data_IF_636623748366
#
_entry.id   IF_636623748366
#
_cell.length_a   1.000
_cell.length_b   1.000
_cell.length_c   1.000
_cell.angle_alpha   90.00
_cell.angle_beta   90.00
_cell.angle_gamma   90.00
#
_symmetry.space_group_name_H-M   'P 1'
#
loop_
_entity.id
_entity.type
_entity.pdbx_description
1 polymer ?
#
# COMPACT_ATOMS: atom_id res chain seq x y z
N UNK A 1 65.93 -55.42 -29.17
CA UNK A 1 66.29 -54.38 -27.94
C UNK A 1 65.76 -53.18 -27.86
N UNK A 2 64.14 -52.98 -27.26
CA UNK A 2 63.96 -51.68 -26.47
C UNK A 2 63.78 -50.57 -27.31
N UNK A 3 62.60 -50.48 -27.80
CA UNK A 3 61.59 -49.51 -27.61
C UNK A 3 61.66 -47.77 -27.56
N UNK A 4 61.10 -47.29 -28.22
CA UNK A 4 60.26 -45.71 -27.94
C UNK A 4 59.46 -45.26 -29.10
N UNK A 5 58.25 -45.69 -29.13
CA UNK A 5 57.03 -44.88 -30.28
C UNK A 5 56.16 -44.03 -29.01
N UNK A 6 56.42 -42.96 -29.21
CA UNK A 6 55.86 -41.97 -28.40
C UNK A 6 54.26 -41.90 -29.07
N UNK A 7 53.14 -42.38 -28.64
CA UNK A 7 51.68 -42.08 -29.59
C UNK A 7 51.30 -41.13 -28.72
N UNK A 8 50.80 -40.06 -29.23
CA UNK A 8 50.03 -38.53 -28.89
C UNK A 8 48.68 -39.01 -28.96
N UNK A 9 47.72 -38.73 -27.71
CA UNK A 9 46.65 -38.76 -27.20
C UNK A 9 45.96 -37.55 -27.64
N UNK A 10 45.12 -37.31 -28.19
CA UNK A 10 44.37 -36.14 -27.56
C UNK A 10 43.51 -35.90 -26.38
N UNK A 11 43.85 -35.44 -25.31
CA UNK A 11 42.42 -35.27 -24.08
C UNK A 11 41.48 -34.58 -24.55
N UNK A 12 39.92 -35.61 -24.50
CA UNK A 12 39.13 -34.56 -24.45
C UNK A 12 38.82 -33.84 -22.99
N UNK A 13 38.85 -32.59 -23.23
CA UNK A 13 38.37 -32.03 -21.93
C UNK A 13 36.89 -31.90 -21.97
N UNK A 14 36.03 -32.26 -20.76
CA UNK A 14 34.48 -32.10 -20.75
C UNK A 14 34.44 -31.07 -20.24
N UNK A 15 34.11 -29.94 -20.12
CA UNK A 15 33.86 -28.53 -19.71
C UNK A 15 32.71 -28.82 -18.67
N UNK A 16 32.63 -28.97 -17.44
CA UNK A 16 31.10 -29.32 -16.90
C UNK A 16 30.97 -27.90 -16.16
N UNK A 17 29.87 -27.69 -17.14
CA UNK A 17 28.86 -26.37 -16.85
C UNK A 17 28.03 -26.73 -15.60
N UNK A 18 28.52 -25.97 -14.02
CA UNK A 18 27.84 -26.02 -12.96
C UNK A 18 26.55 -24.66 -12.95
N UNK A 19 25.33 -24.65 -13.53
CA UNK A 19 24.04 -24.15 -13.42
C UNK A 19 24.37 -23.86 -11.87
N UNK A 20 24.64 -22.36 -11.23
CA UNK A 20 24.42 -21.73 -9.99
C UNK A 20 22.91 -21.91 -9.78
N UNK A 21 21.65 -22.50 -9.62
CA UNK A 21 20.64 -21.95 -9.84
C UNK A 21 20.46 -20.72 -7.98
N UNK A 22 20.55 -19.61 -8.49
CA UNK A 22 20.34 -18.04 -7.61
C UNK A 22 18.57 -18.58 -6.72
N UNK A 23 18.64 -19.56 -5.76
CA UNK A 23 17.24 -19.12 -4.72
C UNK A 23 17.47 -17.78 -4.43
N UNK A 24 16.48 -17.19 -4.62
CA UNK A 24 15.76 -16.17 -4.45
C UNK A 24 15.38 -16.29 -2.87
N UNK A 25 16.37 -15.82 -1.94
CA UNK A 25 16.24 -15.24 -0.56
C UNK A 25 14.87 -14.57 -0.23
N UNK A 26 14.52 -15.52 0.95
CA UNK A 26 13.50 -14.35 1.38
C UNK A 26 13.81 -13.18 1.65
N UNK A 27 12.76 -11.81 0.65
CA UNK A 27 12.89 -10.67 1.46
C UNK A 27 13.12 -10.04 2.76
N UNK A 28 11.91 -11.17 3.58
CA UNK A 28 12.06 -10.65 4.88
C UNK A 28 13.08 -11.32 6.00
N UNK A 29 13.91 -12.27 5.34
CA UNK A 29 15.20 -12.83 5.68
C UNK A 29 16.23 -11.88 5.47
N UNK A 30 16.30 -11.10 4.61
CA UNK A 30 17.39 -9.87 4.33
C UNK A 30 17.24 -8.60 4.74
N UNK A 31 15.76 -8.32 5.49
CA UNK A 31 15.66 -7.17 5.85
C UNK A 31 16.30 -7.46 7.64
N UNK A 32 16.02 -9.29 7.86
CA UNK A 32 16.21 -9.51 9.60
C UNK A 32 17.92 -9.36 9.51
N UNK A 33 18.84 -9.30 8.21
CA UNK A 33 20.44 -9.56 8.66
C UNK A 33 20.28 -7.92 8.84
N UNK A 34 19.77 -6.90 8.16
CA UNK A 34 20.04 -5.91 8.76
C UNK A 34 20.34 -5.37 10.45
N UNK A 35 19.84 -6.03 10.87
CA UNK A 35 19.70 -5.80 12.28
C UNK A 35 20.76 -6.47 13.21
N UNK A 36 22.09 -7.05 12.68
CA UNK A 36 22.82 -7.42 12.95
C UNK A 36 24.18 -6.39 12.94
N UNK A 37 23.37 -5.63 11.64
CA UNK A 37 24.93 -4.21 11.57
C UNK A 37 24.77 -3.34 13.10
N UNK A 38 25.75 -3.13 13.27
CA UNK A 38 26.51 -2.14 14.59
C UNK A 38 26.30 -0.89 14.55
N UNK A 39 27.16 -0.33 12.97
CA UNK A 39 26.85 0.99 12.54
C UNK A 39 25.93 1.35 11.83
N UNK A 40 25.19 2.48 12.76
CA UNK A 40 24.09 3.36 12.07
C UNK A 40 23.93 3.59 10.49
N UNK A 41 24.66 4.00 10.33
CA UNK A 41 24.85 4.69 8.70
C UNK A 41 24.69 3.41 7.56
N UNK A 42 25.26 2.28 8.13
CA UNK A 42 25.41 0.78 7.49
C UNK A 42 23.93 0.37 7.43
N UNK A 43 23.86 0.07 8.87
CA UNK A 43 22.15 -0.30 8.95
C UNK A 43 21.10 0.27 8.25
N UNK A 44 20.66 1.54 8.26
CA UNK A 44 20.51 2.49 7.27
C UNK A 44 20.07 1.84 5.57
N UNK A 45 21.53 2.00 5.43
CA UNK A 45 21.95 1.64 3.81
C UNK A 45 21.54 0.28 3.37
N UNK A 46 22.03 -0.67 4.90
CA UNK A 46 21.14 -1.97 4.19
C UNK A 46 19.43 -1.94 4.53
N UNK A 47 18.74 -1.38 4.83
CA UNK A 47 17.55 -1.30 4.97
C UNK A 47 16.89 -0.28 3.54
N UNK A 48 17.54 0.56 3.60
CA UNK A 48 17.24 1.37 2.51
C UNK A 48 17.34 0.04 0.80
N UNK A 49 18.56 -0.44 0.81
CA UNK A 49 18.59 -1.48 -0.44
C UNK A 49 17.12 -3.10 -0.31
N UNK A 50 17.41 -3.57 1.08
CA UNK A 50 16.53 -4.58 1.07
C UNK A 50 14.87 -3.69 0.86
N UNK A 51 14.45 -2.89 1.08
CA UNK A 51 13.03 -2.19 0.94
C UNK A 51 13.20 -1.43 -0.40
N UNK A 52 14.42 -1.52 -1.41
CA UNK A 52 13.84 -1.46 -3.12
C UNK A 52 14.00 -2.67 -3.72
N UNK A 53 14.58 -3.78 -2.75
CA UNK A 53 14.43 -4.91 -3.81
C UNK A 53 12.94 -5.55 -3.13
N UNK A 54 12.30 -5.23 -2.35
CA UNK A 54 10.76 -5.50 -2.56
C UNK A 54 10.16 -5.24 -3.83
N UNK A 55 9.38 -6.40 -4.05
CA UNK A 55 8.92 -6.22 -5.52
C UNK A 55 7.43 -4.86 -5.00
N UNK A 56 7.61 -3.96 -6.09
CA UNK A 56 6.36 -2.66 -5.84
C UNK A 56 5.16 -3.77 -6.14
N UNK A 57 4.16 -3.25 -5.14
CA UNK A 57 2.58 -3.62 -5.03
C UNK A 57 2.03 -3.31 -6.30
N UNK A 58 1.83 -4.45 -7.27
CA UNK A 58 0.85 -4.39 -8.54
C UNK A 58 -0.03 -3.29 -8.34
N UNK A 59 -0.38 -2.06 -8.57
CA UNK A 59 -1.27 -0.89 -8.02
C UNK A 59 -1.42 -1.19 -10.41
N UNK A 60 -2.63 -2.26 -9.89
CA UNK A 60 -3.54 -2.52 -11.51
C UNK A 60 -4.59 -1.34 -11.28
N UNK A 61 -4.49 -0.60 -12.23
CA UNK A 61 -5.57 0.28 -12.74
C UNK A 61 -6.43 -0.75 -13.93
N UNK A 62 -7.51 -1.12 -12.62
CA UNK A 62 -8.35 -2.13 -13.54
C UNK A 62 -9.99 -1.07 -13.67
N UNK A 63 -11.07 -2.29 -13.70
CA UNK A 63 -12.42 -1.61 -13.98
C UNK A 63 -13.00 -0.64 -12.73
N UNK A 64 -11.92 -0.09 -11.96
CA UNK A 64 -12.11 0.17 -10.52
C UNK A 64 -12.41 1.68 -10.15
N UNK A 65 -11.97 2.64 -11.70
CA UNK A 65 -11.97 3.99 -12.01
C UNK A 65 -10.98 4.52 -11.43
N UNK A 66 -11.96 5.69 -10.31
CA UNK A 66 -10.68 6.62 -9.82
C UNK A 66 -9.45 5.46 -8.37
N UNK A 67 -10.35 4.49 -8.28
CA UNK A 67 -9.48 3.77 -7.25
C UNK A 67 -8.56 2.75 -7.32
N UNK A 68 -7.44 2.89 -6.81
CA UNK A 68 -6.11 2.10 -6.78
C UNK A 68 -6.25 1.03 -5.89
N UNK A 69 -6.69 -0.50 -6.60
CA UNK A 69 -6.29 -0.81 -5.32
C UNK A 69 -4.92 -2.02 -5.46
N UNK A 70 -4.37 -1.50 -4.05
CA UNK A 70 -2.59 -2.50 -3.80
C UNK A 70 -3.17 -3.87 -3.65
N UNK A 71 -2.84 -4.48 -4.21
CA UNK A 71 -2.88 -5.88 -4.50
C UNK A 71 -1.13 -6.38 -4.05
N UNK A 72 -1.46 -7.74 -2.28
CA UNK A 72 0.24 -8.15 -2.13
C UNK A 72 0.74 -8.57 -3.29
N UNK A 73 2.07 -8.88 -2.90
CA UNK A 73 2.91 -9.66 -4.14
C UNK A 73 2.08 -10.88 -4.67
N UNK A 74 2.29 -11.40 -5.56
CA UNK A 74 2.14 -12.73 -6.30
C UNK A 74 2.86 -13.85 -5.62
N UNK A 75 2.08 -14.61 -5.30
CA UNK A 75 2.40 -15.76 -4.72
C UNK A 75 2.89 -16.03 -2.98
N UNK A 76 2.00 -14.72 -2.69
CA UNK A 76 1.93 -13.97 -1.14
C UNK A 76 1.01 -15.01 -0.36
N UNK A 77 -0.29 -15.06 -1.26
CA UNK A 77 -1.53 -15.73 -1.08
C UNK A 77 -2.61 -14.53 -0.40
N UNK A 78 -1.78 -13.81 -0.27
CA UNK A 78 -2.44 -12.82 0.57
C UNK A 78 -3.26 -11.81 -0.43
N UNK A 79 -4.70 -11.34 -0.10
CA UNK A 79 -5.65 -10.81 -0.55
C UNK A 79 -5.30 -8.64 -0.47
N UNK A 80 -5.82 -8.47 -1.98
CA UNK A 80 -5.51 -6.82 -1.52
C UNK A 80 -6.24 -6.02 -0.72
N UNK A 81 -5.69 -5.95 0.73
CA UNK A 81 -6.12 -5.45 2.13
C UNK A 81 -6.28 -3.73 2.01
N UNK A 82 -6.25 -2.71 0.46
CA UNK A 82 -6.16 -1.48 0.83
C UNK A 82 -6.52 -1.30 -0.86
N UNK A 83 -7.45 0.20 -0.75
CA UNK A 83 -7.68 0.68 -2.01
C UNK A 83 -7.27 2.27 -1.82
N UNK A 84 -7.12 3.11 -2.21
CA UNK A 84 -6.93 4.60 -2.53
C UNK A 84 -7.73 5.11 -3.51
N UNK A 85 -8.13 6.52 -3.72
CA UNK A 85 -8.58 7.40 -4.47
C UNK A 85 -8.05 9.15 -3.91
N UNK A 86 -7.30 9.53 -4.64
CA UNK A 86 -6.76 11.17 -4.55
C UNK A 86 -7.24 11.91 -5.46
N UNK A 87 -7.74 12.92 -4.96
CA UNK A 87 -8.21 14.20 -5.50
C UNK A 87 -7.14 15.76 -5.26
N UNK A 88 -7.13 16.59 -6.14
CA UNK A 88 -6.82 17.51 -5.91
C UNK A 88 -5.61 18.18 -6.87
N UNK A 89 -4.98 18.45 -7.29
CA UNK A 89 -3.66 19.13 -7.78
C UNK A 89 -2.54 18.36 -7.15
N UNK A 90 -1.91 17.91 -8.67
CA UNK A 90 -0.45 17.20 -7.81
C UNK A 90 0.53 18.13 -6.91
N UNK A 91 0.54 17.39 -5.35
CA UNK A 91 0.99 18.44 -4.61
C UNK A 91 0.42 18.32 -3.30
N UNK A 92 1.11 19.28 -2.44
CA UNK A 92 0.34 18.92 -0.80
C UNK A 92 -1.00 19.31 -0.44
N UNK A 93 -1.91 20.01 -1.89
CA UNK A 93 -2.82 19.91 -1.49
C UNK A 93 -4.08 18.67 -1.76
N UNK A 94 -3.76 17.92 -2.57
CA UNK A 94 -4.10 16.29 -2.57
C UNK A 94 -5.12 15.92 -1.09
N UNK A 95 -6.37 14.89 -1.45
CA UNK A 95 -6.78 14.83 -0.64
C UNK A 95 -6.76 13.19 -0.94
N UNK A 96 -6.31 12.08 -0.28
CA UNK A 96 -6.22 10.55 -0.35
C UNK A 96 -7.49 10.06 0.77
N UNK A 97 -7.78 9.55 -0.11
CA UNK A 97 -9.53 8.62 0.59
C UNK A 97 -8.11 6.89 0.84
N UNK A 98 -8.31 6.51 2.00
CA UNK A 98 -7.91 5.60 1.95
C UNK A 98 -8.94 4.43 2.50
N UNK A 99 -9.36 3.56 1.63
CA UNK A 99 -10.26 2.21 2.36
C UNK A 99 -9.36 1.16 2.98
N UNK A 100 -9.16 0.22 3.82
CA UNK A 100 -8.15 -0.76 3.66
C UNK A 100 -8.79 -1.76 4.55
N UNK A 101 -8.13 -2.77 5.48
CA UNK A 101 -8.59 -3.83 6.18
C UNK A 101 -7.14 -3.65 7.53
N UNK A 102 -7.61 -3.63 8.31
CA UNK A 102 -6.41 -3.31 9.66
C UNK A 102 -7.51 -4.41 10.85
N UNK A 103 -6.70 -5.30 10.99
CA UNK A 103 -7.15 -6.31 12.06
C UNK A 103 -8.21 -7.18 11.99
N UNK A 104 -8.49 -7.43 10.75
CA UNK A 104 -9.74 -8.44 10.24
C UNK A 104 -10.75 -7.28 10.42
N UNK A 105 -11.07 -5.73 10.02
CA UNK A 105 -12.01 -4.93 10.69
C UNK A 105 -11.52 -3.71 9.34
N UNK A 106 -12.77 -3.79 7.97
CA UNK A 106 -12.80 -2.87 7.46
C UNK A 106 -12.31 -1.33 8.50
N UNK A 107 -11.56 -0.64 7.37
CA UNK A 107 -10.53 0.60 8.15
C UNK A 107 -10.76 1.73 6.91
N UNK A 108 -11.17 3.04 7.35
CA UNK A 108 -11.77 4.36 6.39
C UNK A 108 -10.58 5.26 7.32
N UNK A 109 -9.91 6.01 6.51
CA UNK A 109 -9.28 7.16 6.55
C UNK A 109 -8.97 8.18 5.72
N UNK A 110 -8.50 9.41 5.40
CA UNK A 110 -8.34 10.36 4.91
C UNK A 110 -7.06 11.28 4.68
N UNK A 111 -6.45 11.60 4.36
CA UNK A 111 -4.85 12.09 4.32
C UNK A 111 -4.45 13.14 3.65
N UNK A 112 -3.97 14.07 3.91
CA UNK A 112 -3.33 15.36 2.82
C UNK A 112 -1.43 15.61 3.56
N UNK A 113 -1.04 16.63 2.44
CA UNK A 113 0.31 16.39 3.14
C UNK A 113 0.15 17.82 4.09
N UNK A 114 -0.34 18.94 4.25
CA UNK A 114 -0.35 19.61 5.18
C UNK A 114 -0.87 19.04 6.54
N UNK A 115 -0.68 20.03 7.62
CA UNK A 115 -1.35 19.76 9.20
C UNK A 115 -3.11 20.00 8.83
N UNK A 116 -4.10 18.81 8.66
CA UNK A 116 -5.46 19.15 8.89
C UNK A 116 -5.82 19.93 10.43
N UNK A 117 -5.55 19.29 11.40
CA UNK A 117 -5.72 19.94 12.66
C UNK A 117 -4.54 19.53 13.59
N UNK A 118 -4.10 19.94 14.69
CA UNK A 118 -3.00 20.01 15.91
C UNK A 118 -4.19 19.41 17.12
N UNK A 119 -4.77 18.46 16.83
CA UNK A 119 -5.79 17.84 17.67
C UNK A 119 -5.98 16.29 17.54
N UNK A 120 -6.37 15.87 19.10
CA UNK A 120 -6.26 14.23 18.55
C UNK A 120 -7.30 13.53 17.79
N UNK A 121 -8.09 14.47 17.52
CA UNK A 121 -9.49 14.52 16.63
C UNK A 121 -9.69 15.93 15.86
N UNK A 122 -10.34 15.64 14.78
CA UNK A 122 -11.07 16.50 13.70
C UNK A 122 -12.59 16.36 13.36
N UNK A 123 -13.11 16.90 13.05
CA UNK A 123 -14.74 16.82 12.69
C UNK A 123 -14.40 16.66 11.18
N UNK A 124 -15.02 14.97 10.48
CA UNK A 124 -15.58 15.33 9.56
C UNK A 124 -16.58 14.65 9.18
N UNK A 125 -17.23 15.57 8.34
CA UNK A 125 -18.11 15.75 7.23
C UNK A 125 -18.45 15.41 5.91
N UNK A 126 -18.64 13.64 5.55
CA UNK A 126 -18.96 13.06 4.61
C UNK A 126 -20.98 13.76 3.73
N UNK A 127 -20.72 13.69 2.37
CA UNK A 127 -21.73 13.64 1.70
C UNK A 127 -21.60 12.93 0.84
N UNK A 128 -23.16 12.19 0.32
CA UNK A 128 -23.46 11.61 -1.09
C UNK A 128 -24.22 11.68 -1.56
N UNK A 129 -23.65 12.37 -2.68
CA UNK A 129 -24.39 13.02 -3.71
C UNK A 129 -25.23 14.20 -3.17
N UNK A 130 -24.42 15.24 -2.58
CA UNK A 130 -24.68 16.43 -1.96
C UNK A 130 -25.96 15.88 -0.35
N UNK A 131 -26.41 14.55 0.13
CA UNK A 131 -26.69 14.39 1.09
C UNK A 131 -25.82 14.03 2.42
N UNK A 132 -25.95 14.80 3.53
CA UNK A 132 -25.40 14.33 4.66
C UNK A 132 -25.59 12.93 4.88
N UNK A 133 -24.30 12.02 5.16
CA UNK A 133 -24.46 10.78 5.83
C UNK A 133 -23.65 10.49 7.18
N UNK A 134 -22.69 11.36 7.43
CA UNK A 134 -21.84 11.56 8.62
C UNK A 134 -21.11 13.11 8.55
N UNK A 135 -21.37 13.26 10.39
CA UNK A 135 -20.51 14.23 10.25
C UNK A 135 -19.97 13.78 12.06
N UNK A 136 -18.61 13.48 12.22
CA UNK A 136 -18.29 12.72 13.95
C UNK A 136 -17.02 13.21 13.41
N UNK A 137 -16.66 12.67 14.43
CA UNK A 137 -14.98 13.09 15.36
C UNK A 137 -14.29 11.59 14.47
N UNK A 138 -13.42 12.05 13.49
CA UNK A 138 -12.57 11.11 13.43
C UNK A 138 -10.72 11.15 14.36
N UNK A 139 -10.27 10.21 14.25
CA UNK A 139 -9.22 10.15 15.08
C UNK A 139 -8.38 10.51 14.40
N UNK A 140 -7.42 11.44 14.78
CA UNK A 140 -5.70 11.85 14.22
C UNK A 140 -4.78 11.08 14.44
N UNK A 141 -4.28 11.31 13.38
CA UNK A 141 -2.74 10.84 13.16
C UNK A 141 -1.32 11.12 14.03
N UNK A 142 -0.79 10.91 15.20
CA UNK A 142 0.15 11.49 15.34
C UNK A 142 1.16 12.86 14.77
N UNK A 143 1.18 12.88 12.85
CA UNK A 143 1.55 13.81 12.70
C UNK A 143 0.50 14.93 12.30
N UNK A 144 -0.57 14.71 12.77
CA UNK A 144 -1.90 15.24 12.09
C UNK A 144 -2.21 15.42 10.72
N UNK A 145 -1.71 14.69 9.66
CA UNK A 145 -1.73 14.93 8.25
C UNK A 145 -2.86 13.66 7.77
N UNK A 146 -3.55 12.73 8.66
CA UNK A 146 -4.80 12.07 8.52
C UNK A 146 -5.38 11.87 9.58
N UNK A 147 -6.42 11.30 9.05
CA UNK A 147 -7.70 10.60 10.09
C UNK A 147 -8.37 9.71 10.22
N UNK A 148 -8.36 9.01 10.87
CA UNK A 148 -9.25 7.13 10.59
C UNK A 148 -11.16 7.69 11.14
N UNK A 149 -11.69 7.20 10.24
CA UNK A 149 -13.02 6.97 10.94
C UNK A 149 -13.24 5.73 12.06
N UNK A 150 -13.72 6.70 13.31
CA UNK A 150 -14.23 5.85 14.00
C UNK A 150 -15.62 5.28 13.98
N UNK A 151 -15.68 4.48 14.68
CA UNK A 151 -17.11 3.59 14.28
C UNK A 151 -17.19 2.51 13.47
N UNK A 152 -18.33 1.86 12.50
CA UNK A 152 -18.86 1.05 12.26
C UNK A 152 -18.51 1.65 10.54
N UNK A 153 -17.11 1.08 10.27
CA UNK A 153 -16.88 1.27 8.57
C UNK A 153 -17.75 0.82 7.61
N UNK A 154 -18.15 -0.88 7.93
CA UNK A 154 -18.27 -2.02 7.40
C UNK A 154 -20.17 -1.20 6.95
N UNK A 155 -20.96 -0.58 8.16
CA UNK A 155 -21.81 -0.51 7.63
C UNK A 155 -22.08 0.75 6.69
N UNK A 156 -21.01 1.88 7.14
CA UNK A 156 -21.23 3.20 6.04
C UNK A 156 -20.80 2.37 4.71
N UNK A 157 -19.52 1.54 4.69
CA UNK A 157 -19.14 1.14 3.15
C UNK A 157 -20.58 0.44 2.37
N UNK A 158 -21.16 -0.05 2.88
CA UNK A 158 -22.41 -0.95 2.42
C UNK A 158 -23.46 0.07 2.43
N UNK A 159 -23.08 1.10 2.80
CA UNK A 159 -24.47 2.51 2.53
C UNK A 159 -24.24 3.45 1.25
N UNK A 160 -23.05 2.99 1.03
CA UNK A 160 -22.92 3.91 -0.47
C UNK A 160 -23.05 3.30 -1.97
N UNK A 161 -23.95 4.60 -2.45
CA UNK A 161 -24.12 3.84 -4.05
C UNK A 161 -22.83 3.44 -4.85
N UNK A 162 -23.52 2.45 -5.66
CA UNK A 162 -22.38 1.96 -6.55
C UNK A 162 -21.81 3.23 -7.52
N UNK A 163 -22.58 4.12 -7.66
CA UNK A 163 -22.35 5.33 -8.61
C UNK A 163 -22.15 6.60 -7.91
N UNK A 164 -22.04 7.49 -8.47
CA UNK A 164 -21.87 9.02 -7.91
C UNK A 164 -20.90 9.63 -7.09
N UNK A 165 -20.57 10.47 -5.98
CA UNK A 165 -19.89 11.39 -5.45
C UNK A 165 -20.39 11.21 -4.11
N UNK A 166 -18.79 11.31 -3.39
CA UNK A 166 -19.01 11.02 -1.91
C UNK A 166 -17.82 12.44 -1.67
N UNK A 167 -18.49 13.08 -1.33
CA UNK A 167 -17.56 14.27 -0.44
C UNK A 167 -16.86 14.13 0.74
N UNK A 168 -15.75 14.49 1.13
CA UNK A 168 -15.34 14.81 2.31
C UNK A 168 -15.15 15.98 2.92
N UNK A 169 -15.26 16.61 3.85
CA UNK A 169 -14.79 17.82 4.31
C UNK A 169 -14.08 17.63 5.46
N UNK A 170 -12.73 18.24 6.07
CA UNK A 170 -12.19 18.53 7.64
C UNK A 170 -12.51 20.00 7.84
N UNK A 171 -12.77 19.77 9.32
CA UNK A 171 -12.40 20.96 9.68
C UNK A 171 -11.27 21.22 10.35
N UNK A 172 -10.71 22.14 9.46
CA UNK A 172 -9.15 22.33 10.46
C UNK A 172 -8.91 23.59 11.15
N UNK A 173 -7.43 23.58 11.70
CA UNK A 173 -7.00 24.71 13.01
C UNK A 173 -8.01 25.93 12.58
N UNK A 174 -8.13 26.45 13.30
CA UNK A 174 -8.75 28.20 12.63
C UNK A 174 -9.59 28.40 12.35
N UNK A 175 -10.44 27.65 12.00
CA UNK A 175 -12.30 28.06 10.47
C UNK A 175 -11.01 27.31 9.10
N UNK A 176 -10.18 26.75 8.69
CA UNK A 176 -9.46 26.41 7.46
C UNK A 176 -10.42 25.13 7.66
N UNK A 177 -10.91 24.73 6.05
CA UNK A 177 -11.98 23.73 5.57
C UNK A 177 -10.92 23.57 4.78
N UNK A 178 -10.60 21.86 4.36
CA UNK A 178 -10.05 20.89 3.00
C UNK A 178 -11.56 20.06 2.48
N UNK A 179 -11.90 20.21 1.41
CA UNK A 179 -12.95 19.61 0.88
C UNK A 179 -11.92 18.58 0.04
N UNK A 180 -12.24 17.36 0.19
CA UNK A 180 -12.26 16.46 -1.22
C UNK A 180 -13.73 15.56 -1.35
N UNK A 181 -13.79 15.25 -2.88
CA UNK A 181 -14.68 14.72 -3.80
C UNK A 181 -14.11 13.67 -4.51
N UNK A 182 -14.85 12.61 -4.20
CA UNK A 182 -14.32 11.29 -5.12
C UNK A 182 -15.41 10.46 -5.58
N UNK A 183 -15.02 10.27 -7.34
CA UNK A 183 -16.41 9.56 -7.42
C UNK A 183 -16.23 8.27 -7.07
N UNK A 184 -17.77 8.11 -6.72
CA UNK A 184 -18.02 6.05 -6.33
C UNK A 184 -17.71 5.43 -7.39
N UNK A 185 -17.36 5.39 -8.62
CA UNK A 185 -17.32 4.45 -9.89
C UNK A 185 -16.54 3.66 -9.67
N UNK A 186 -16.73 2.28 -9.46
CA UNK A 186 -15.80 1.24 -9.20
C UNK A 186 -15.71 0.49 -7.21
N UNK A 187 -16.35 1.33 -6.68
CA UNK A 187 -16.74 1.01 -5.25
C UNK A 187 -16.96 -0.10 -5.01
N UNK A 188 -17.74 -0.65 -5.78
CA UNK A 188 -18.82 -2.25 -5.59
C UNK A 188 -17.19 -3.44 -5.38
N UNK A 189 -16.73 -2.99 -6.19
CA UNK A 189 -15.29 -4.08 -6.61
C UNK A 189 -14.65 -3.47 -5.36
N UNK A 190 -14.03 -2.34 -4.56
CA UNK A 190 -13.33 -1.95 -3.78
C UNK A 190 -14.03 -2.72 -2.30
N UNK A 191 -15.31 -2.88 -2.29
CA UNK A 191 -15.73 -3.34 -1.10
C UNK A 191 -15.93 -5.06 -1.33
N UNK A 192 -16.27 -5.50 -2.20
CA UNK A 192 -15.66 -6.88 -2.15
C UNK A 192 -14.05 -7.37 -2.53
N UNK A 193 -13.42 -6.73 -2.24
CA UNK A 193 -11.79 -6.74 -2.12
C UNK A 193 -11.77 -6.87 -0.73
N UNK A 194 -11.87 -5.33 0.01
CA UNK A 194 -11.76 -5.44 1.38
C UNK A 194 -12.48 -5.81 1.86
N UNK A 195 -13.90 -6.64 2.29
CA UNK A 195 -14.78 -8.06 2.70
C UNK A 195 -14.05 -9.05 2.34
N UNK A 196 -13.17 -9.64 1.07
CA UNK A 196 -12.23 -10.67 1.14
C UNK A 196 -10.99 -10.31 1.91
N UNK A 197 -10.56 -9.49 2.04
CA UNK A 197 -9.21 -8.97 2.55
C UNK A 197 -9.33 -9.20 4.18
N UNK A 198 -10.57 -8.83 4.99
CA UNK A 198 -10.73 -8.99 6.49
C UNK A 198 -11.17 -10.23 6.94
N UNK A 199 -11.12 -10.94 6.29
CA UNK A 199 -11.65 -12.68 6.50
C UNK A 199 -10.58 -13.25 7.02
#
# INVERSE_FOLDING_TARGET
MTMLFRATHPLLLVLSLALSSTGRADPFEEIGRCTAISADAERLRCFDAAARALPSADATAGDTGVWTIVRPPAGSGATAGRATATQGPSGPDNITLTIGCADGRPSLSAAREPVIARSASTLVTLHVNDRLVLSDLWSSSNNFRSAAMAGDVAAFLRGLPATGKLSLQFEGSRGFRFEGIFELAGIETVRRRIVEACR
#
